data_IF_128430249351
#
_entry.id   IF_128430249351
#
_cell.length_a   1.000
_cell.length_b   1.000
_cell.length_c   1.000
_cell.angle_alpha   90.00
_cell.angle_beta   90.00
_cell.angle_gamma   90.00
#
_symmetry.space_group_name_H-M   'P 1'
#
loop_
_entity.id
_entity.type
_entity.pdbx_description
1 polymer ?
#
# COMPACT_ATOMS: atom_id res chain seq x y z
N UNK A 1 -1.17 0.38 -26.29
CA UNK A 1 -2.10 -0.66 -26.81
C UNK A 1 -2.32 -1.40 -25.23
N UNK A 2 -3.69 -1.19 -24.34
CA UNK A 2 -3.70 -2.06 -23.28
C UNK A 2 -3.70 -3.43 -23.57
N UNK A 3 -3.52 -3.87 -22.71
CA UNK A 3 -2.83 -5.72 -22.81
C UNK A 3 -4.17 -6.18 -22.50
N UNK A 4 -5.07 -7.01 -22.72
CA UNK A 4 -6.24 -7.34 -22.37
C UNK A 4 -5.93 -8.73 -21.63
N UNK A 5 -5.99 -8.73 -20.64
CA UNK A 5 -5.22 -10.41 -19.61
C UNK A 5 -6.71 -11.18 -19.38
N UNK A 6 -7.13 -12.02 -20.29
CA UNK A 6 -8.02 -13.12 -20.64
C UNK A 6 -7.96 -13.86 -19.02
N UNK A 7 -9.02 -14.01 -18.00
CA UNK A 7 -8.94 -14.46 -16.94
C UNK A 7 -10.13 -15.47 -17.21
N UNK A 8 -9.31 -16.74 -17.04
CA UNK A 8 -10.37 -18.05 -17.40
C UNK A 8 -11.06 -18.31 -15.61
N UNK A 9 -12.51 -18.27 -15.98
CA UNK A 9 -13.49 -18.30 -14.67
C UNK A 9 -13.73 -19.57 -14.75
N UNK A 10 -13.32 -20.43 -13.10
CA UNK A 10 -13.74 -21.49 -13.38
C UNK A 10 -14.80 -21.89 -13.65
N UNK A 11 -14.80 -23.12 -14.62
CA UNK A 11 -16.13 -23.83 -15.06
C UNK A 11 -17.34 -24.08 -13.73
N UNK A 12 -17.39 -24.18 -12.09
CA UNK A 12 -17.81 -24.65 -11.51
C UNK A 12 -18.83 -23.32 -11.34
N UNK A 13 -17.92 -21.86 -11.08
CA UNK A 13 -18.69 -20.83 -11.02
C UNK A 13 -19.34 -20.19 -11.36
N UNK A 14 -19.25 -20.77 -13.32
CA UNK A 14 -20.19 -20.63 -14.26
C UNK A 14 -21.55 -20.88 -13.87
N UNK A 15 -21.19 -22.43 -13.64
CA UNK A 15 -22.22 -23.48 -13.20
C UNK A 15 -23.08 -22.80 -11.72
N UNK A 16 -22.35 -22.89 -11.02
CA UNK A 16 -23.26 -22.24 -9.83
C UNK A 16 -23.78 -21.19 -9.76
N UNK A 17 -23.67 -20.26 -10.98
CA UNK A 17 -23.55 -18.90 -11.04
C UNK A 17 -25.42 -19.12 -12.03
N UNK A 18 -25.50 -20.14 -12.83
CA UNK A 18 -26.73 -20.24 -13.71
C UNK A 18 -28.01 -20.93 -12.85
N UNK A 19 -27.36 -21.59 -12.04
CA UNK A 19 -27.85 -22.67 -11.32
C UNK A 19 -28.80 -21.52 -10.16
N UNK A 20 -27.95 -20.25 -9.83
CA UNK A 20 -28.85 -18.98 -9.06
C UNK A 20 -29.98 -18.59 -9.66
N UNK A 21 -29.03 -18.18 -11.42
CA UNK A 21 -30.26 -17.70 -11.89
C UNK A 21 -31.67 -18.50 -12.04
N UNK A 22 -31.40 -19.69 -12.40
CA UNK A 22 -32.98 -20.37 -12.37
C UNK A 22 -33.39 -20.79 -11.06
N UNK A 23 -33.31 -20.06 -10.07
CA UNK A 23 -34.21 -20.02 -8.88
C UNK A 23 -34.86 -19.00 -9.11
N UNK A 24 -34.73 -17.90 -10.45
CA UNK A 24 -35.60 -16.69 -10.52
C UNK A 24 -35.39 -15.56 -9.19
N UNK A 25 -34.57 -15.43 -8.24
CA UNK A 25 -34.13 -14.82 -7.07
C UNK A 25 -33.79 -13.52 -8.00
N UNK A 26 -32.98 -13.67 -8.84
CA UNK A 26 -32.52 -12.60 -9.76
C UNK A 26 -32.84 -12.83 -11.09
N UNK A 27 -32.64 -11.19 -11.79
CA UNK A 27 -33.45 -11.42 -13.19
C UNK A 27 -32.59 -11.46 -14.42
N UNK A 28 -31.37 -11.31 -14.13
CA UNK A 28 -30.04 -11.39 -14.67
C UNK A 28 -28.74 -11.78 -14.04
N UNK A 29 -27.76 -12.05 -14.81
CA UNK A 29 -26.10 -12.32 -14.38
C UNK A 29 -25.53 -10.88 -13.45
N UNK A 30 -26.15 -9.77 -14.28
CA UNK A 30 -25.18 -8.90 -14.55
C UNK A 30 -26.11 -7.44 -12.55
N UNK A 31 -27.25 -8.12 -12.81
CA UNK A 31 -28.24 -7.87 -11.11
C UNK A 31 -27.55 -8.86 -10.09
N UNK A 32 -26.94 -10.20 -10.54
CA UNK A 32 -26.64 -11.44 -9.02
C UNK A 32 -24.99 -10.59 -9.22
N UNK A 33 -24.37 -10.35 -10.32
CA UNK A 33 -22.76 -9.77 -10.02
C UNK A 33 -22.98 -8.67 -9.13
N UNK A 34 -23.66 -7.60 -9.48
CA UNK A 34 -23.30 -6.52 -8.91
C UNK A 34 -23.97 -6.29 -7.35
N UNK A 35 -25.07 -7.61 -7.08
CA UNK A 35 -25.26 -7.46 -5.49
C UNK A 35 -24.32 -8.11 -5.20
N UNK A 36 -23.90 -9.23 -5.74
CA UNK A 36 -22.70 -10.13 -5.00
C UNK A 36 -21.42 -9.53 -4.44
N UNK A 37 -21.30 -8.37 -5.89
CA UNK A 37 -19.96 -7.15 -5.46
C UNK A 37 -20.33 -6.54 -4.25
N UNK A 38 -21.58 -5.65 -4.16
CA UNK A 38 -22.56 -5.11 -2.87
C UNK A 38 -22.00 -5.78 -1.42
N UNK A 39 -22.58 -6.65 -1.57
CA UNK A 39 -22.68 -7.50 -0.49
C UNK A 39 -21.00 -7.98 0.52
N UNK A 40 -20.20 -8.26 -0.82
CA UNK A 40 -19.02 -8.57 -0.53
C UNK A 40 -18.18 -7.13 -0.08
N UNK A 41 -18.21 -6.10 -0.90
CA UNK A 41 -17.89 -4.46 -0.42
C UNK A 41 -18.44 -4.26 1.18
N UNK A 42 -19.57 -4.63 1.64
CA UNK A 42 -20.63 -4.41 2.50
C UNK A 42 -19.79 -5.07 3.64
N UNK A 43 -20.13 -6.27 3.63
CA UNK A 43 -18.68 -7.63 4.12
C UNK A 43 -17.17 -6.53 4.71
N UNK A 44 -16.35 -6.31 3.79
CA UNK A 44 -15.25 -5.93 3.77
C UNK A 44 -15.11 -4.29 4.45
N UNK A 45 -16.17 -3.72 4.74
CA UNK A 45 -16.85 -2.70 5.15
C UNK A 45 -17.32 -2.87 6.73
N UNK A 46 -17.82 -3.58 6.99
CA UNK A 46 -18.32 -3.77 8.61
C UNK A 46 -17.11 -4.60 9.29
N UNK A 47 -16.32 -5.01 8.10
CA UNK A 47 -15.19 -5.69 9.29
C UNK A 47 -13.84 -4.92 9.67
N UNK A 48 -14.02 -3.73 8.74
CA UNK A 48 -13.16 -2.48 8.95
C UNK A 48 -13.88 -1.81 10.36
N UNK A 49 -15.13 -2.07 9.93
CA UNK A 49 -15.77 -0.98 11.11
C UNK A 49 -15.86 -1.45 12.39
N UNK A 50 -16.04 -3.07 12.68
CA UNK A 50 -15.66 -3.96 13.69
C UNK A 50 -13.95 -3.65 14.48
N UNK A 51 -12.91 -3.54 13.51
CA UNK A 51 -11.62 -2.95 13.90
C UNK A 51 -11.66 -1.72 14.74
N UNK A 52 -12.51 -1.07 14.32
CA UNK A 52 -12.36 0.50 14.74
C UNK A 52 -12.66 0.59 16.34
N UNK A 53 -13.45 0.05 16.88
CA UNK A 53 -14.31 0.28 17.65
C UNK A 53 -14.31 -0.02 19.21
N UNK A 54 -13.11 -1.86 19.23
CA UNK A 54 -13.44 -2.15 20.43
C UNK A 54 -12.06 -2.13 21.09
N UNK A 55 -11.98 -1.26 22.00
CA UNK A 55 -10.99 -0.92 23.28
C UNK A 55 -9.66 -0.85 23.07
N UNK A 56 -9.14 0.39 23.35
CA UNK A 56 -7.57 0.79 23.26
C UNK A 56 -7.20 -0.41 24.53
N UNK A 57 -6.21 -1.04 23.91
CA UNK A 57 -5.36 -2.41 24.26
C UNK A 57 -4.44 -2.35 23.62
N UNK A 58 -2.92 -1.92 23.67
CA UNK A 58 -2.24 -1.36 22.67
C UNK A 58 -1.54 -2.79 22.05
N UNK A 59 -1.79 -3.34 21.00
CA UNK A 59 -1.63 -5.30 20.38
C UNK A 59 -0.25 -4.66 20.02
N UNK A 60 0.54 -5.30 20.27
CA UNK A 60 1.88 -6.03 19.56
C UNK A 60 1.40 -5.62 18.03
N UNK A 61 2.21 -4.23 17.57
CA UNK A 61 1.97 -3.94 16.35
C UNK A 61 1.84 -5.17 15.10
N UNK A 62 1.13 -5.29 14.90
CA UNK A 62 1.71 -6.74 14.05
C UNK A 62 2.34 -5.74 12.80
N UNK A 63 3.75 -6.05 12.35
CA UNK A 63 4.03 -5.57 11.33
C UNK A 63 3.33 -5.61 9.89
N UNK A 64 2.62 -4.69 9.97
CA UNK A 64 1.90 -3.91 8.86
C UNK A 64 2.81 -3.01 8.00
N UNK A 65 3.40 -3.18 7.02
CA UNK A 65 3.61 -2.16 6.49
C UNK A 65 1.78 -1.13 5.67
N UNK A 66 1.77 0.00 5.45
CA UNK A 66 1.41 0.68 4.74
C UNK A 66 2.04 1.44 3.68
N UNK A 67 1.56 1.25 2.33
CA UNK A 67 2.21 1.69 1.23
C UNK A 67 1.70 3.10 0.65
N UNK A 68 2.71 3.91 -0.01
CA UNK A 68 1.61 4.60 -1.04
C UNK A 68 1.66 4.27 -2.67
N UNK A 69 0.75 4.45 -3.40
CA UNK A 69 1.18 4.81 -4.97
C UNK A 69 3.09 4.64 -5.32
N UNK A 70 3.58 5.97 -4.94
CA UNK A 70 4.77 6.27 -5.03
C UNK A 70 5.78 5.69 -4.67
N UNK A 71 5.78 4.17 -4.10
CA UNK A 71 6.18 3.37 -3.98
C UNK A 71 7.02 3.68 -2.18
N UNK A 72 6.63 4.36 -1.34
CA UNK A 72 6.83 4.31 -0.32
C UNK A 72 6.01 3.66 0.31
N UNK A 73 7.07 2.85 1.72
CA UNK A 73 6.22 2.64 2.79
C UNK A 73 6.39 3.09 3.96
N UNK A 74 5.17 2.95 5.35
CA UNK A 74 5.17 3.54 6.14
C UNK A 74 4.88 2.09 7.17
N UNK A 75 5.56 2.16 8.72
CA UNK A 75 5.28 1.77 9.31
C UNK A 75 5.04 1.79 11.10
N UNK A 76 4.48 1.75 12.08
CA UNK A 76 4.13 2.66 13.24
C UNK A 76 5.00 1.20 14.04
N UNK A 77 6.14 1.84 14.63
CA UNK A 77 7.61 1.48 15.37
C UNK A 77 6.49 1.02 17.22
N UNK A 78 7.02 0.24 17.75
CA UNK A 78 6.43 -0.14 19.20
C UNK A 78 6.34 1.42 19.82
N UNK A 79 7.43 2.26 19.95
CA UNK A 79 7.71 3.46 20.29
C UNK A 79 6.63 4.28 19.95
N UNK A 80 5.87 3.95 19.51
CA UNK A 80 4.47 5.21 18.33
C UNK A 80 5.31 6.42 17.80
N UNK A 81 6.34 6.10 16.74
CA UNK A 81 7.32 6.72 16.03
C UNK A 81 6.86 5.95 14.26
N UNK A 82 6.90 6.92 13.34
CA UNK A 82 6.70 6.10 12.22
C UNK A 82 8.00 6.20 11.57
N UNK A 83 8.37 4.74 10.82
CA UNK A 83 9.10 4.68 9.69
C UNK A 83 9.29 4.13 8.59
N UNK A 84 9.81 5.10 7.66
CA UNK A 84 9.58 5.23 6.63
C UNK A 84 10.25 4.85 5.61
N UNK A 85 10.02 4.27 4.25
CA UNK A 85 11.55 3.93 3.57
C UNK A 85 10.70 3.14 2.01
N UNK A 86 11.55 3.03 1.17
CA UNK A 86 11.22 2.43 0.02
C UNK A 86 10.59 1.20 -0.36
N UNK A 87 9.96 0.76 -1.31
CA UNK A 87 9.44 -0.55 -1.44
C UNK A 87 10.03 -1.21 -2.33
N UNK A 88 10.25 -2.56 -1.83
CA UNK A 88 11.60 -3.62 -2.56
C UNK A 88 11.04 -3.73 -3.82
N UNK A 89 10.18 -3.59 -4.52
CA UNK A 89 9.48 -3.57 -5.62
C UNK A 89 10.52 -1.98 -6.08
N UNK A 90 10.06 -0.63 -5.90
CA UNK A 90 11.05 -0.23 -6.18
C UNK A 90 12.78 0.02 -5.88
N UNK A 91 13.02 -0.47 -4.67
CA UNK A 91 14.33 -0.63 -4.85
C UNK A 91 14.96 -1.37 -6.20
N UNK A 92 14.45 -2.37 -6.83
CA UNK A 92 15.16 -3.01 -7.09
C UNK A 92 14.74 -2.57 -8.96
N UNK A 93 14.01 -1.71 -9.07
CA UNK A 93 13.88 -0.79 -10.29
C UNK A 93 15.19 0.25 -10.65
N UNK A 94 14.77 0.70 -9.39
CA UNK A 94 16.45 1.73 -9.18
C UNK A 94 17.45 1.14 -9.33
N UNK A 95 17.56 0.67 -11.10
CA UNK A 95 19.17 0.48 -11.15
C UNK A 95 20.59 1.56 -11.04
N UNK A 96 21.81 1.16 -9.80
CA UNK A 96 22.68 2.08 -10.17
C UNK A 96 22.06 3.27 -9.06
N UNK A 97 21.76 2.99 -7.75
CA UNK A 97 21.37 3.89 -6.82
C UNK A 97 23.21 4.70 -6.55
N UNK A 98 23.36 5.97 -6.82
CA UNK A 98 23.98 6.45 -6.61
C UNK A 98 24.26 7.06 -5.17
N UNK A 99 23.40 7.48 -4.64
CA UNK A 99 23.08 8.35 -3.48
C UNK A 99 21.86 8.46 -3.23
N UNK A 100 21.94 8.89 -1.86
CA UNK A 100 20.25 9.40 -1.10
C UNK A 100 20.83 10.39 -0.70
N UNK A 101 19.77 11.58 -0.39
CA UNK A 101 19.72 12.86 0.29
C UNK A 101 18.62 12.88 1.32
N UNK A 102 18.44 13.31 2.71
CA UNK A 102 16.83 13.47 3.28
C UNK A 102 17.61 15.15 3.63
N UNK A 103 15.87 15.50 3.87
CA UNK A 103 16.40 16.60 4.74
C UNK A 103 16.81 16.42 6.65
N UNK A 104 17.62 17.38 7.07
CA UNK A 104 17.92 17.13 7.86
C UNK A 104 16.90 16.52 9.28
N UNK A 105 17.50 16.16 10.49
CA UNK A 105 16.73 15.71 11.55
C UNK A 105 16.02 17.24 12.22
N UNK A 106 15.04 17.48 12.89
CA UNK A 106 14.62 18.69 13.00
C UNK A 106 13.19 19.13 11.68
N UNK A 107 13.68 18.89 10.81
CA UNK A 107 12.64 19.23 9.61
C UNK A 107 11.11 19.00 10.11
N UNK A 108 10.11 19.82 9.42
CA UNK A 108 9.15 19.61 9.39
C UNK A 108 8.56 19.02 7.98
N UNK A 109 7.99 18.19 7.55
CA UNK A 109 7.24 17.35 5.95
C UNK A 109 6.16 17.60 6.35
N UNK A 110 5.09 17.45 5.08
CA UNK A 110 4.04 16.99 4.98
C UNK A 110 3.66 15.59 4.09
N UNK A 111 2.47 15.22 4.31
CA UNK A 111 2.43 14.42 3.61
C UNK A 111 2.00 14.35 2.08
N UNK A 112 2.82 13.85 1.28
CA UNK A 112 3.40 14.24 -0.63
C UNK A 112 4.20 15.19 -0.36
N UNK A 113 4.98 15.80 0.22
CA UNK A 113 5.77 16.33 0.34
C UNK A 113 7.42 15.97 0.21
N UNK A 114 8.14 16.18 -0.66
CA UNK A 114 9.66 15.30 -0.49
C UNK A 114 10.44 15.95 0.55
N UNK A 115 10.78 14.65 1.27
CA UNK A 115 11.26 14.81 2.08
C UNK A 115 13.10 14.31 2.08
N UNK A 116 13.38 14.08 0.45
CA UNK A 116 14.54 13.68 0.33
C UNK A 116 14.77 12.73 -1.29
N UNK A 117 15.71 12.83 -1.86
CA UNK A 117 15.81 12.26 -2.76
C UNK A 117 16.99 11.24 -2.83
N UNK A 118 16.44 10.38 -3.85
CA UNK A 118 17.40 9.09 -5.02
C UNK A 118 17.86 9.60 -5.93
N UNK A 119 19.23 9.31 -5.65
CA UNK A 119 19.90 9.70 -6.99
C UNK A 119 20.44 8.24 -7.68
N UNK A 120 20.35 7.86 -9.04
CA UNK A 120 20.76 6.76 -9.49
C UNK A 120 21.90 7.75 -10.46
N UNK A 121 22.59 6.07 -11.44
CA UNK A 121 23.72 7.25 -12.73
C UNK A 121 22.51 7.63 -13.44
N UNK A 122 21.47 7.19 -13.93
CA UNK A 122 20.52 7.72 -15.11
C UNK A 122 19.52 8.95 -14.44
N UNK A 123 19.20 8.97 -13.37
CA UNK A 123 17.89 10.18 -12.40
C UNK A 123 17.66 9.89 -11.67
N UNK A 124 17.50 10.92 -10.94
CA UNK A 124 17.02 11.53 -9.76
C UNK A 124 15.36 11.70 -9.48
N UNK A 125 15.01 10.86 -8.18
CA UNK A 125 13.28 10.52 -7.39
C UNK A 125 13.36 11.14 -6.69
N UNK A 126 12.24 11.81 -6.38
CA UNK A 126 11.96 12.85 -5.06
C UNK A 126 11.24 11.66 -4.14
N UNK A 127 12.02 11.20 -2.88
CA UNK A 127 11.11 10.54 -1.55
C UNK A 127 9.95 11.14 -1.28
N UNK A 128 8.77 11.04 -1.58
CA UNK A 128 7.48 11.35 -1.06
C UNK A 128 6.95 10.77 0.46
N UNK A 129 6.69 12.15 1.49
CA UNK A 129 6.82 11.58 2.73
C UNK A 129 5.31 11.30 3.08
N UNK A 130 5.08 9.24 3.52
CA UNK A 130 3.44 8.93 3.41
C UNK A 130 2.92 10.06 4.57
N UNK A 131 3.45 10.84 5.54
CA UNK A 131 2.68 10.78 6.23
C UNK A 131 3.21 12.41 6.83
N UNK A 132 2.64 13.48 7.64
CA UNK A 132 3.01 15.19 8.13
C UNK A 132 3.59 14.38 9.52
N UNK A 133 4.52 15.18 9.37
CA UNK A 133 5.41 14.92 10.92
C UNK A 133 6.69 15.76 11.27
N UNK A 134 7.83 15.13 11.86
CA UNK A 134 8.80 15.81 12.12
C UNK A 134 10.31 14.98 11.71
N UNK A 135 11.07 14.87 11.26
CA UNK A 135 12.00 14.02 10.99
C UNK A 135 12.75 13.75 11.83
N UNK A 136 13.07 12.75 12.86
CA UNK A 136 13.36 12.80 14.20
C UNK A 136 14.94 11.56 14.33
N UNK A 137 15.00 10.84 13.49
CA UNK A 137 15.84 10.04 12.87
C UNK A 137 16.29 9.94 11.74
N UNK A 138 17.52 9.74 10.99
CA UNK A 138 17.72 9.28 9.64
C UNK A 138 19.12 7.95 9.84
N UNK A 139 18.79 6.90 8.76
CA UNK A 139 19.60 5.93 8.27
C UNK A 139 20.58 6.35 8.15
N UNK A 140 21.81 6.64 8.47
CA UNK A 140 23.25 7.38 8.07
C UNK A 140 24.39 6.66 7.26
N UNK A 141 23.28 4.75 7.54
CA UNK A 141 24.47 4.21 6.80
C UNK A 141 23.96 4.21 5.23
N UNK A 142 23.14 4.54 5.33
CA UNK A 142 22.50 5.23 3.49
C UNK A 142 23.65 6.07 2.54
N UNK A 143 23.96 6.84 3.58
CA UNK A 143 25.43 7.79 3.06
C UNK A 143 26.47 7.05 2.61
N UNK A 144 26.82 5.84 3.14
CA UNK A 144 28.32 4.97 2.74
C UNK A 144 27.29 3.74 1.58
N UNK A 145 26.37 3.28 2.40
CA UNK A 145 25.64 2.44 1.45
C UNK A 145 24.54 2.30 0.67
N UNK A 146 24.32 3.39 0.32
CA UNK A 146 22.82 4.01 -0.30
C UNK A 146 22.27 2.86 -0.91
N UNK A 147 22.53 1.39 -1.52
CA UNK A 147 21.85 0.62 -1.96
C UNK A 147 20.93 -0.09 -1.00
N UNK A 148 21.30 -0.20 0.50
CA UNK A 148 20.59 -0.84 1.76
C UNK A 148 19.14 -0.23 2.16
N UNK A 149 18.82 0.54 0.92
CA UNK A 149 17.42 1.93 1.35
C UNK A 149 16.18 0.95 1.37
#
# INVERSE_FOLDING_TARGET
MPEWKTIRVRQELATAAKRTLDTGRYRSLSEFVSEAIRLRLDELKQSHEKIAEKQVEYPMIQERLLYTPNHMWAMVTPEGKISVGLSDYAQRHLKGIAGIQTHPVGYEVKKGEPFGVVETWMFMFDLCSPVSGKIIKINKALLDEPYII
#
